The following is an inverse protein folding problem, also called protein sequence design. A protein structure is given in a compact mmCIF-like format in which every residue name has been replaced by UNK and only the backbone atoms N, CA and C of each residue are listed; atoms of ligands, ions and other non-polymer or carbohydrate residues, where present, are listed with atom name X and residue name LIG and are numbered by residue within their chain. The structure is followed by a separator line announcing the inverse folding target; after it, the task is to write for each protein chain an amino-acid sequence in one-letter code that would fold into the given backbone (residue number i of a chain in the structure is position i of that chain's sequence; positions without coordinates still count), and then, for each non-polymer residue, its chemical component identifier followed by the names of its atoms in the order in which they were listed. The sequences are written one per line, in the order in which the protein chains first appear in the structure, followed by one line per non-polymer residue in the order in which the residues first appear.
data_IF_302606192240
#
_entry.id   IF_302606192240
#
_cell.length_a   1.000
_cell.length_b   1.000
_cell.length_c   1.000
_cell.angle_alpha   90.00
_cell.angle_beta   90.00
_cell.angle_gamma   90.00
#
_symmetry.space_group_name_H-M   'P 1'
#
loop_
_entity.id
_entity.type
_entity.pdbx_description
1 polymer ?
#
# COMPACT_ATOMS: atom_id res chain seq x y z
N UNK A 1 -15.06 -17.77 -16.97
CA UNK A 1 -14.01 -17.07 -17.57
C UNK A 1 -12.44 -16.61 -17.02
N UNK A 2 -11.38 -16.27 -17.60
CA UNK A 2 -10.10 -16.50 -17.59
C UNK A 2 -9.87 -15.34 -16.83
N UNK A 3 -8.91 -15.51 -15.49
CA UNK A 3 -8.55 -14.28 -14.75
C UNK A 3 -7.94 -12.93 -15.57
N UNK A 4 -7.37 -13.55 -16.98
CA UNK A 4 -7.04 -12.10 -18.01
C UNK A 4 -7.55 -11.79 -18.81
N UNK A 5 -8.96 -12.33 -18.44
CA UNK A 5 -10.08 -11.39 -19.30
C UNK A 5 -10.97 -10.50 -18.42
N UNK A 6 -10.78 -11.25 -17.03
CA UNK A 6 -11.33 -10.05 -16.19
C UNK A 6 -10.63 -8.63 -15.53
N UNK A 7 -9.33 -9.34 -15.41
CA UNK A 7 -8.58 -7.60 -15.29
C UNK A 7 -8.94 -6.95 -16.67
N UNK A 8 -8.47 -7.23 -17.64
CA UNK A 8 -8.42 -6.82 -18.94
C UNK A 8 -9.85 -5.83 -19.49
N UNK A 9 -11.17 -5.70 -18.39
CA UNK A 9 -11.96 -5.37 -18.35
C UNK A 9 -12.74 -4.45 -17.78
N UNK A 10 -11.93 -4.40 -16.34
CA UNK A 10 -12.15 -3.85 -15.50
C UNK A 10 -10.82 -2.46 -15.09
N UNK A 11 -11.36 -1.18 -14.70
CA UNK A 11 -10.33 -0.01 -14.57
C UNK A 11 -8.88 -1.16 -13.49
N UNK A 12 -7.54 -0.34 -13.56
CA UNK A 12 -6.26 -1.17 -13.47
C UNK A 12 -6.48 -0.46 -11.69
N UNK A 13 -7.60 0.49 -11.14
CA UNK A 13 -7.46 1.17 -10.17
C UNK A 13 -9.11 1.64 -9.76
N UNK A 14 -9.26 1.51 -8.47
CA UNK A 14 -11.14 1.84 -8.01
C UNK A 14 -10.67 2.42 -6.67
N UNK A 15 -11.61 3.61 -6.56
CA UNK A 15 -11.95 4.34 -5.14
C UNK A 15 -12.83 3.77 -4.79
N UNK A 16 -13.09 3.15 -3.40
CA UNK A 16 -14.22 2.95 -2.33
C UNK A 16 -14.05 3.95 -1.41
N UNK A 17 -15.25 4.67 -1.01
CA UNK A 17 -15.48 5.19 0.54
C UNK A 17 -15.70 4.53 1.16
N UNK A 18 -15.50 4.11 2.40
CA UNK A 18 -15.57 3.11 3.67
C UNK A 18 -16.08 3.92 4.16
N UNK A 19 -16.29 5.11 4.83
CA UNK A 19 -16.67 5.64 6.10
C UNK A 19 -16.96 7.13 5.18
N UNK A 20 -18.57 7.96 5.59
CA UNK A 20 -18.29 9.62 5.35
C UNK A 20 -18.98 9.95 6.80
N UNK A 21 -18.54 9.66 7.85
CA UNK A 21 -18.51 10.17 8.90
C UNK A 21 -17.49 11.00 9.50
N UNK A 22 -16.02 10.46 8.87
CA UNK A 22 -15.61 11.21 9.58
C UNK A 22 -14.65 12.52 8.91
N UNK A 23 -14.55 13.58 9.57
CA UNK A 23 -14.27 15.15 9.04
C UNK A 23 -13.46 14.95 8.07
N UNK A 24 -13.50 15.61 7.25
CA UNK A 24 -12.26 16.11 6.56
C UNK A 24 -11.29 17.03 6.99
N UNK A 25 -10.30 15.83 7.11
CA UNK A 25 -8.93 16.91 7.12
C UNK A 25 -8.70 17.88 6.10
N UNK A 26 -8.02 19.09 6.45
CA UNK A 26 -7.28 20.09 5.70
C UNK A 26 -6.34 19.49 5.39
N UNK A 27 -5.36 19.78 4.56
CA UNK A 27 -4.14 19.80 4.04
C UNK A 27 -3.23 19.99 5.42
N UNK A 28 -2.21 19.65 5.64
CA UNK A 28 -1.11 20.41 7.12
C UNK A 28 -0.60 21.36 6.05
N UNK A 29 -0.42 22.59 6.65
CA UNK A 29 0.08 24.01 6.49
C UNK A 29 1.83 23.90 6.47
N UNK A 30 2.54 23.81 5.68
CA UNK A 30 4.12 23.50 5.53
C UNK A 30 4.53 24.81 4.65
N UNK A 31 5.69 25.34 5.29
CA UNK A 31 6.45 26.32 4.69
C UNK A 31 6.93 25.67 3.33
N UNK A 32 7.47 24.58 3.33
CA UNK A 32 7.88 23.51 1.65
C UNK A 32 6.78 23.76 0.51
N UNK A 33 7.08 23.39 -0.64
CA UNK A 33 6.06 24.26 -1.57
C UNK A 33 5.73 23.01 -2.54
N UNK A 34 6.58 21.58 -1.53
CA UNK A 34 5.65 20.55 -2.62
C UNK A 34 4.25 19.81 -1.96
N UNK A 35 3.68 19.55 -3.19
CA UNK A 35 2.37 19.66 -3.44
C UNK A 35 2.07 18.40 -1.71
N UNK A 36 2.50 17.22 -1.30
CA UNK A 36 2.10 16.44 -0.22
C UNK A 36 3.01 16.81 1.19
N UNK A 37 3.92 18.29 0.96
CA UNK A 37 4.24 18.15 2.54
C UNK A 37 3.45 18.13 3.62
N UNK A 38 4.06 17.62 4.69
CA UNK A 38 2.93 17.73 5.88
C UNK A 38 2.20 16.20 6.08
N UNK A 39 2.03 15.55 4.19
CA UNK A 39 1.07 14.02 4.70
C UNK A 39 2.48 13.22 5.35
N UNK A 40 1.61 12.26 5.90
CA UNK A 40 2.44 11.05 6.66
C UNK A 40 1.98 10.19 5.92
N UNK A 41 2.78 9.48 5.88
CA UNK A 41 2.81 7.38 4.49
C UNK A 41 3.17 6.46 5.20
N UNK A 42 2.91 5.77 5.76
CA UNK A 42 3.17 3.98 6.34
C UNK A 42 2.89 3.04 4.97
N UNK A 43 4.22 2.54 4.60
CA UNK A 43 4.80 1.50 3.50
C UNK A 43 4.44 0.31 4.25
N UNK A 44 3.90 -0.63 3.90
CA UNK A 44 4.17 -2.12 4.57
C UNK A 44 4.02 -3.05 2.38
N UNK A 45 5.04 -2.91 2.04
CA UNK A 45 5.37 -3.16 0.62
C UNK A 45 6.68 -3.91 0.40
N UNK A 46 6.54 -4.50 -0.69
CA UNK A 46 7.72 -5.70 -0.68
C UNK A 46 9.19 -5.23 -1.67
N UNK A 47 8.84 -5.14 -2.67
CA UNK A 47 9.80 -5.27 -3.61
C UNK A 47 10.02 -3.83 -4.22
N UNK A 48 8.91 -4.05 -5.19
CA UNK A 48 8.75 -2.71 -6.50
C UNK A 48 7.68 -2.25 -6.34
N UNK A 49 6.41 -3.41 -7.09
CA UNK A 49 4.94 -2.34 -7.05
C UNK A 49 4.68 -0.67 -6.22
N UNK A 50 4.46 -2.06 -4.74
CA UNK A 50 4.29 -0.96 -3.87
C UNK A 50 5.12 0.44 -3.64
N UNK A 51 6.45 -0.23 -3.61
CA UNK A 51 7.76 0.69 -3.16
C UNK A 51 7.76 1.92 -3.52
N UNK A 52 7.02 1.99 -5.55
CA UNK A 52 6.88 2.78 -6.25
C UNK A 52 6.05 3.59 -5.71
N UNK A 53 4.90 3.55 -5.46
CA UNK A 53 4.02 3.87 -4.96
C UNK A 53 4.00 4.89 -3.97
N UNK A 54 5.08 4.66 -2.98
CA UNK A 54 5.23 5.52 -1.93
C UNK A 54 6.51 6.26 -1.98
N UNK A 55 7.25 5.90 -2.81
CA UNK A 55 8.91 6.31 -3.51
C UNK A 55 8.17 7.67 -4.55
N UNK A 56 6.98 7.84 -5.21
CA UNK A 56 6.44 8.63 -5.76
C UNK A 56 6.36 9.85 -4.89
N UNK A 57 4.90 9.30 -3.61
CA UNK A 57 4.42 10.18 -2.61
C UNK A 57 5.47 10.82 -2.24
N UNK A 58 7.03 10.38 -2.01
CA UNK A 58 8.06 11.05 -0.91
C UNK A 58 8.82 11.90 -2.06
N UNK A 59 8.89 11.73 -3.37
CA UNK A 59 8.87 12.91 -4.41
C UNK A 59 7.97 13.92 -4.01
N UNK A 60 7.04 13.95 -3.93
CA UNK A 60 6.04 14.95 -3.50
C UNK A 60 6.16 15.67 -2.56
N UNK A 61 6.55 15.14 -1.73
CA UNK A 61 7.17 15.93 -0.40
C UNK A 61 6.56 15.21 0.85
N UNK A 62 5.58 13.75 0.74
CA UNK A 62 5.02 13.17 1.62
C UNK A 62 5.99 12.36 2.66
N UNK A 63 6.20 12.67 3.82
CA UNK A 63 7.04 11.97 4.92
C UNK A 63 6.55 10.61 5.01
N UNK A 64 7.23 10.01 4.48
CA UNK A 64 7.26 8.40 4.04
C UNK A 64 8.16 7.54 5.18
N UNK A 65 7.33 6.73 6.17
CA UNK A 65 8.03 5.67 6.72
C UNK A 65 7.80 4.09 5.98
N UNK A 66 8.96 3.56 5.72
CA UNK A 66 8.66 1.92 5.14
C UNK A 66 9.03 0.77 6.26
N UNK A 67 7.98 -0.14 6.25
CA UNK A 67 8.14 -1.07 7.58
C UNK A 67 8.84 -2.38 7.10
N UNK A 68 9.72 -2.88 7.52
CA UNK A 68 10.08 -3.89 7.30
C UNK A 68 9.89 -4.80 8.04
N UNK A 69 9.92 -6.74 7.83
CA UNK A 69 9.89 -7.54 8.99
C UNK A 69 10.95 -8.20 8.84
N UNK A 70 11.65 -8.68 10.12
CA UNK A 70 12.86 -9.77 10.10
C UNK A 70 12.47 -10.75 9.45
N UNK A 71 11.53 -11.44 9.29
CA UNK A 71 10.80 -12.54 8.73
C UNK A 71 11.06 -12.57 7.33
N UNK A 72 11.15 -11.42 6.75
CA UNK A 72 10.55 -11.31 5.03
C UNK A 72 12.10 -11.26 4.79
N UNK A 73 12.76 -11.85 3.87
CA UNK A 73 13.85 -11.26 2.96
C UNK A 73 13.48 -10.19 1.90
N UNK A 74 14.43 -9.51 1.76
CA UNK A 74 14.59 -8.40 0.83
C UNK A 74 15.07 -8.61 -0.31
N UNK A 75 15.23 -8.19 -1.25
CA UNK A 75 15.86 -7.51 -2.22
C UNK A 75 16.97 -6.26 -2.75
N UNK A 76 17.83 -6.48 -1.96
CA UNK A 76 18.86 -5.42 -1.81
C UNK A 76 18.79 -4.15 -3.26
N UNK A 77 19.15 -4.66 -3.58
CA UNK A 77 19.53 -4.13 -5.31
C UNK A 77 18.17 -2.89 -5.41
N UNK A 78 16.97 -3.55 -5.49
CA UNK A 78 15.76 -3.03 -5.38
C UNK A 78 15.16 -1.95 -4.48
N UNK A 79 15.47 -2.05 -3.08
CA UNK A 79 15.90 -1.24 -2.38
C UNK A 79 16.45 0.15 -2.39
N UNK A 80 17.26 0.07 -3.17
CA UNK A 80 18.04 1.35 -3.45
C UNK A 80 17.48 2.68 -4.34
N UNK A 81 16.79 2.05 -5.24
CA UNK A 81 16.06 2.62 -5.95
C UNK A 81 14.01 2.91 -5.31
N UNK A 82 13.62 2.01 -4.74
CA UNK A 82 12.31 2.19 -4.36
C UNK A 82 12.41 2.78 -3.00
N UNK A 83 13.74 2.79 -2.31
CA UNK A 83 13.41 3.79 -1.05
C UNK A 83 13.86 5.14 -0.84
N UNK A 84 14.41 5.85 -2.04
CA UNK A 84 14.46 7.21 -2.39
C UNK A 84 13.48 7.87 -1.58
N UNK A 85 14.07 8.80 -0.59
CA UNK A 85 13.24 10.08 0.23
C UNK A 85 12.63 9.49 1.36
N UNK A 86 12.54 7.74 1.90
CA UNK A 86 12.04 7.34 2.88
C UNK A 86 12.76 7.25 4.15
N UNK A 87 12.11 6.92 5.26
CA UNK A 87 12.83 6.89 5.97
C UNK A 87 11.98 4.87 6.12
N UNK A 88 13.12 4.13 6.94
CA UNK A 88 12.62 2.83 7.30
C UNK A 88 13.03 2.64 8.87
N UNK A 89 12.22 1.38 8.94
CA UNK A 89 12.30 1.03 10.25
C UNK A 89 11.98 -0.35 10.15
N UNK A 90 12.36 -1.64 11.15
CA UNK A 90 12.02 -2.82 11.15
C UNK A 90 11.09 -3.54 11.99
N UNK A 91 9.69 -3.79 12.18
CA UNK A 91 8.97 -4.07 13.06
C UNK A 91 8.41 -5.77 12.69
N UNK A 92 8.29 -6.35 13.99
CA UNK A 92 7.90 -8.25 13.69
C UNK A 92 6.41 -7.86 14.50
N UNK A 93 5.25 -7.79 13.23
CA UNK A 93 3.78 -7.93 13.71
C UNK A 93 3.41 -8.62 14.35
N UNK A 94 4.24 -9.97 14.42
CA UNK A 94 3.81 -10.93 15.24
C UNK A 94 4.27 -10.84 16.45
N UNK A 95 5.14 -10.14 17.06
CA UNK A 95 5.20 -9.97 18.25
C UNK A 95 4.23 -8.49 18.64
N UNK A 96 3.91 -8.77 20.25
CA UNK A 96 2.93 -7.79 20.87
C UNK A 96 3.20 -6.37 20.65
N UNK A 97 4.96 -6.32 21.14
CA UNK A 97 5.27 -4.97 21.18
C UNK A 97 5.71 -4.54 19.35
N UNK A 98 5.74 -5.25 18.56
CA UNK A 98 5.66 -4.65 16.97
C UNK A 98 4.30 -4.31 16.84
N UNK A 99 3.29 -4.93 17.40
CA UNK A 99 1.82 -4.49 17.32
C UNK A 99 1.70 -3.19 17.75
N UNK A 100 1.85 -3.16 19.00
CA UNK A 100 1.45 -1.80 19.62
C UNK A 100 2.50 -0.93 18.82
N UNK A 101 3.75 -0.80 18.58
CA UNK A 101 4.34 0.06 17.94
C UNK A 101 3.55 0.72 16.53
N UNK A 102 3.09 -0.65 16.22
CA UNK A 102 2.72 -0.25 14.16
C UNK A 102 0.99 0.28 14.81
N UNK A 103 0.24 0.21 15.76
CA UNK A 103 -1.37 0.50 16.19
C UNK A 103 -0.36 2.18 16.13
N UNK A 104 0.48 2.74 17.06
CA UNK A 104 0.86 3.90 17.68
C UNK A 104 1.34 4.40 15.99
N UNK A 105 1.80 4.23 15.29
CA UNK A 105 2.42 4.49 13.45
C UNK A 105 0.73 4.76 12.77
N UNK A 106 0.01 3.63 13.53
CA UNK A 106 -1.35 4.12 12.08
C UNK A 106 -2.07 5.51 13.10
N UNK A 107 -1.86 5.40 14.01
CA UNK A 107 -2.87 6.35 14.75
C UNK A 107 -2.35 8.26 14.37
N UNK A 108 -1.19 8.34 13.35
CA UNK A 108 -0.60 9.60 13.09
C UNK A 108 -0.88 9.60 11.66
N UNK A 109 -0.68 8.87 11.07
CA UNK A 109 -0.65 8.50 9.00
C UNK A 109 -2.10 9.33 8.68
N UNK A 110 -1.60 9.62 7.46
CA UNK A 110 -2.58 10.14 6.51
C UNK A 110 -3.04 8.59 5.82
N UNK A 111 -1.90 8.38 5.12
CA UNK A 111 -2.12 7.03 3.89
C UNK A 111 -0.93 6.12 4.46
N UNK A 112 -2.04 4.92 4.18
CA UNK A 112 -1.54 3.13 4.83
C UNK A 112 -1.09 2.65 3.42
N UNK A 113 -0.18 2.25 3.21
CA UNK A 113 -0.04 1.50 2.27
C UNK A 113 0.39 0.05 2.15
N UNK A 114 -0.51 -0.86 2.08
CA UNK A 114 -0.28 -2.27 1.82
C UNK A 114 -0.17 -2.76 0.48
N UNK A 115 1.14 -3.46 0.13
CA UNK A 115 1.66 -4.30 -0.96
C UNK A 115 1.58 -5.89 -0.37
N UNK A 116 1.31 -5.98 0.24
CA UNK A 116 1.40 -7.39 0.84
C UNK A 116 0.29 -8.24 0.09
N UNK A 117 0.17 -9.55 0.04
CA UNK A 117 -0.73 -10.37 -0.89
C UNK A 117 -2.24 -10.24 0.09
N UNK A 118 -3.12 -10.32 -0.37
CA UNK A 118 -4.84 -9.98 -0.38
C UNK A 118 -5.03 -10.71 1.10
N UNK A 119 -5.67 -9.86 2.45
CA UNK A 119 -5.56 -10.57 3.41
C UNK A 119 -4.82 -10.30 4.24
N UNK A 120 -3.37 -10.61 4.21
CA UNK A 120 -2.16 -11.02 4.89
C UNK A 120 -2.37 -9.66 6.07
N UNK A 121 -2.81 -8.48 5.92
CA UNK A 121 -2.47 -7.95 7.15
C UNK A 121 -4.25 -8.03 7.38
N UNK A 122 -4.91 -8.20 7.32
CA UNK A 122 -6.60 -8.43 7.49
C UNK A 122 -6.59 -9.55 8.95
N UNK A 123 -5.50 -10.76 8.46
CA UNK A 123 -5.35 -11.73 9.31
C UNK A 123 -4.84 -11.47 10.53
N UNK A 124 -3.85 -10.30 10.43
CA UNK A 124 -3.06 -9.42 11.57
C UNK A 124 -4.33 -8.85 12.35
N UNK A 125 -5.63 -8.88 11.97
CA UNK A 125 -5.90 -7.56 12.29
C UNK A 125 -6.12 -6.21 12.05
N UNK A 126 -5.58 -6.10 10.91
CA UNK A 126 -5.18 -4.49 10.17
C UNK A 126 -6.10 -4.68 8.73
N UNK A 127 -6.90 -4.96 8.73
CA UNK A 127 -8.32 -4.73 7.57
C UNK A 127 -8.38 -3.67 7.84
N UNK A 128 -9.66 -3.20 6.42
CA UNK A 128 -10.20 -1.96 5.93
C UNK A 128 -11.11 -2.01 7.37
N UNK A 129 -11.65 -3.00 7.98
CA UNK A 129 -12.45 -2.28 9.40
C UNK A 129 -11.75 -1.66 10.56
N UNK A 130 -10.72 -2.50 10.71
CA UNK A 130 -9.79 -1.84 11.73
C UNK A 130 -9.43 -0.26 11.55
N UNK A 131 -8.95 -0.31 10.05
CA UNK A 131 -8.38 0.92 9.96
C UNK A 131 -9.66 2.25 9.67
N UNK A 132 -10.98 1.67 9.37
CA UNK A 132 -11.83 2.58 9.51
C UNK A 132 -12.36 3.00 11.16
N UNK A 133 -12.53 2.17 11.76
CA UNK A 133 -12.40 2.12 13.46
C UNK A 133 -11.43 3.05 13.85
N UNK A 134 -10.36 2.71 13.75
CA UNK A 134 -8.86 3.90 14.40
C UNK A 134 -9.12 5.09 13.85
N UNK A 135 -9.51 5.51 12.34
CA UNK A 135 -9.88 6.67 11.72
C UNK A 135 -10.99 7.92 12.62
N UNK A 136 -12.30 7.18 12.92
CA UNK A 136 -13.20 7.44 13.70
C UNK A 136 -12.34 7.63 15.42
N UNK A 137 -12.15 6.96 16.07
CA UNK A 137 -11.45 7.28 16.77
C UNK A 137 -10.55 8.62 17.18
N UNK A 138 -9.79 8.73 16.39
CA UNK A 138 -8.69 9.76 16.13
C UNK A 138 -9.36 11.08 15.35
N UNK A 139 -10.99 11.18 15.03
CA UNK A 139 -11.16 11.56 14.41
C UNK A 139 -10.68 12.89 13.41
N UNK A 140 -9.92 11.59 12.86
CA UNK A 140 -9.52 12.02 11.49
C UNK A 140 -9.55 10.87 10.15
N UNK A 141 -9.55 11.15 9.08
CA UNK A 141 -9.62 10.13 8.22
C UNK A 141 -8.33 9.84 7.48
N UNK A 142 -8.48 8.41 7.00
CA UNK A 142 -6.90 7.75 6.58
C UNK A 142 -7.32 7.40 4.97
N UNK A 143 -6.23 7.11 4.62
CA UNK A 143 -6.27 6.56 2.36
C UNK A 143 -5.70 5.71 2.74
N UNK A 144 -6.54 3.99 2.88
CA UNK A 144 -5.84 2.77 2.54
C UNK A 144 -5.67 2.38 1.09
N UNK A 145 -4.65 2.23 0.85
CA UNK A 145 -3.88 1.86 -0.52
C UNK A 145 -3.83 0.64 -0.61
N UNK A 146 -4.58 -0.33 -1.28
CA UNK A 146 -3.74 -2.16 -1.25
C UNK A 146 -3.16 -2.00 -3.31
N UNK A 147 -2.46 -2.85 -3.00
CA UNK A 147 -1.85 -2.98 -4.18
C UNK A 147 -1.63 -4.64 -4.45
N UNK A 148 -2.68 -5.20 -5.58
CA UNK A 148 -2.60 -6.26 -5.82
C UNK A 148 -2.40 -6.76 -7.03
N UNK A 149 -1.95 -7.51 -7.20
CA UNK A 149 -1.30 -8.64 -8.51
C UNK A 149 -2.10 -9.26 -9.32
N UNK A 150 -3.40 -9.42 -9.19
CA UNK A 150 -4.09 -9.92 -9.88
C UNK A 150 -5.47 -9.04 -9.80
N UNK A 151 -5.76 -7.90 -9.47
CA UNK A 151 -6.76 -6.98 -9.00
C UNK A 151 -7.57 -7.62 -8.17
N UNK A 152 -8.63 -6.80 -8.18
CA UNK A 152 -9.85 -7.07 -6.57
C UNK A 152 -10.41 -8.16 -7.24
N UNK A 153 -11.02 -8.50 -8.41
CA UNK A 153 -12.14 -9.49 -8.64
C UNK A 153 -11.47 -10.81 -9.52
N UNK A 154 -12.41 -11.70 -9.48
CA UNK A 154 -12.59 -13.05 -10.41
C UNK A 154 -11.45 -13.79 -9.73
N UNK A 155 -11.33 -15.15 -10.18
CA UNK A 155 -10.90 -16.16 -9.05
C UNK A 155 -9.45 -15.85 -8.32
N UNK A 156 -8.81 -15.19 -9.21
CA UNK A 156 -7.09 -14.77 -8.51
C UNK A 156 -7.43 -14.11 -7.89
N UNK A 157 -8.09 -13.08 -7.60
CA UNK A 157 -7.68 -11.71 -6.70
C UNK A 157 -7.63 -12.10 -5.44
N UNK A 158 -7.80 -13.09 -4.48
CA UNK A 158 -6.86 -13.39 -3.19
C UNK A 158 -5.14 -14.05 -3.59
N UNK A 159 -4.86 -14.62 -5.02
CA UNK A 159 -3.47 -15.54 -4.99
C UNK A 159 -2.84 -14.19 -4.83
N UNK A 160 -1.95 -14.90 -4.29
CA UNK A 160 -0.08 -13.97 -3.95
C UNK A 160 0.26 -14.30 -6.02
N UNK A 161 1.45 -13.09 -6.14
CA UNK A 161 1.62 -13.16 -7.56
C UNK A 161 2.66 -12.16 -7.58
N UNK A 162 3.71 -12.30 -8.45
CA UNK A 162 4.92 -11.24 -8.58
C UNK A 162 4.77 -10.93 -10.47
N UNK A 163 5.30 -9.75 -10.50
CA UNK A 163 5.12 -9.28 -11.80
C UNK A 163 5.10 -10.31 -13.11
N UNK A 164 6.08 -11.25 -13.34
CA UNK A 164 5.98 -12.05 -14.08
C UNK A 164 5.41 -13.02 -14.27
N UNK A 165 4.54 -13.05 -13.17
CA UNK A 165 3.46 -13.72 -13.14
C UNK A 165 1.68 -13.57 -13.62
N UNK A 166 1.70 -12.36 -13.21
CA UNK A 166 0.65 -11.36 -13.67
C UNK A 166 0.70 -10.52 -14.71
N UNK A 167 1.86 -10.75 -15.39
CA UNK A 167 1.69 -10.05 -16.71
C UNK A 167 1.59 -11.21 -17.76
N UNK A 168 2.20 -12.82 -17.18
CA UNK A 168 1.48 -13.93 -17.90
C UNK A 168 -0.10 -14.19 -18.02
N UNK A 169 -0.47 -13.77 -17.00
CA UNK A 169 -2.06 -13.89 -17.00
C UNK A 169 -2.71 -12.77 -17.80
N UNK A 170 -2.45 -11.84 -17.23
CA UNK A 170 -3.00 -10.35 -17.93
C UNK A 170 -2.60 -10.57 -19.08
N UNK A 171 -2.15 -11.75 -20.09
CA UNK A 171 -1.38 -11.28 -21.77
C UNK A 171 -1.06 -10.07 -22.03
N UNK A 172 0.14 -9.20 -20.84
CA UNK A 172 0.29 -7.96 -21.23
C UNK A 172 1.57 -8.20 -22.37
N UNK A 173 2.39 -9.37 -22.40
CA UNK A 173 3.57 -9.53 -23.34
C UNK A 173 2.80 -9.61 -24.33
N UNK A 174 2.12 -9.96 -24.70
CA UNK A 174 1.00 -10.82 -25.80
C UNK A 174 0.69 -9.71 -26.50
N UNK A 175 0.42 -8.56 -26.50
CA UNK A 175 0.21 -7.28 -26.89
C UNK A 175 0.97 -6.35 -27.43
N UNK A 176 2.09 -6.37 -26.75
CA UNK A 176 3.77 -5.57 -27.65
C UNK A 176 4.41 -7.00 -28.83
N UNK A 177 4.03 -7.97 -29.02
CA UNK A 177 4.65 -8.62 -29.77
C UNK A 177 4.49 -7.95 -31.43
N UNK A 178 5.26 -7.13 -32.00
CA UNK A 178 5.37 -6.33 -33.32
C UNK A 178 4.70 -7.44 -34.34
N UNK A 179 3.73 -7.31 -35.00
CA UNK A 179 3.37 -8.51 -36.41
C UNK A 179 4.30 -8.56 -37.29
#
# INVERSE_FOLDING_TARGET
MGQGKVINQLPPWSVEQLENETPKCPFPKSDDKRVLSGIKVLELCRIIAGPVITRILAEYGADVLKITSPSLSDVPFFQVDGNMGKHAAELDLKTASGRKLFEELLADVDVFVDGYRPGALESLGYGPARLTELAKARGKGIVYIQEDCFGFDGEWAGRPGWQQIADCVSLAHVKHRPS
#
